data_IF_578174340776
#
_entry.id   IF_578174340776
#
_cell.length_a   1.000
_cell.length_b   1.000
_cell.length_c   1.000
_cell.angle_alpha   90.00
_cell.angle_beta   90.00
_cell.angle_gamma   90.00
#
_symmetry.space_group_name_H-M   'P 1'
#
loop_
_entity.id
_entity.type
_entity.pdbx_description
1 polymer ?
#
# COMPACT_ATOMS: atom_id res chain seq x y z
N UNK A 1 -12.27 14.74 -24.75
CA UNK A 1 -11.57 12.96 -24.13
C UNK A 1 -11.95 13.06 -25.29
N UNK A 2 -11.25 12.50 -26.08
CA UNK A 2 -11.59 10.91 -27.19
C UNK A 2 -12.44 10.36 -26.75
N UNK A 3 -13.31 9.51 -26.83
CA UNK A 3 -14.46 8.20 -26.63
C UNK A 3 -13.13 7.22 -26.73
N UNK A 4 -12.09 7.31 -26.99
CA UNK A 4 -11.39 5.99 -27.12
C UNK A 4 -10.24 5.88 -25.64
N UNK A 5 -10.12 7.06 -25.51
CA UNK A 5 -9.67 7.24 -24.34
C UNK A 5 -10.02 7.26 -22.80
N UNK A 6 -11.42 7.35 -23.33
CA UNK A 6 -12.47 7.01 -22.12
C UNK A 6 -12.47 5.67 -21.64
N UNK A 7 -12.65 4.86 -22.39
CA UNK A 7 -12.29 3.64 -22.71
C UNK A 7 -11.18 2.75 -22.00
N UNK A 8 -9.93 3.39 -22.06
CA UNK A 8 -8.90 2.72 -21.54
C UNK A 8 -8.70 3.15 -19.86
N UNK A 9 -9.44 4.27 -19.15
CA UNK A 9 -9.37 4.36 -18.00
C UNK A 9 -9.44 3.48 -17.04
N UNK A 10 -10.00 1.95 -17.13
CA UNK A 10 -10.36 0.88 -16.49
C UNK A 10 -9.13 0.28 -16.12
N UNK A 11 -8.19 0.12 -17.69
CA UNK A 11 -7.38 -0.45 -17.75
C UNK A 11 -5.83 0.65 -17.28
N UNK A 12 -6.31 2.07 -17.26
CA UNK A 12 -5.15 2.72 -16.45
C UNK A 12 -4.93 1.93 -14.87
N UNK A 13 -6.53 1.93 -13.88
CA UNK A 13 -6.76 1.75 -12.90
C UNK A 13 -6.26 0.04 -12.75
N UNK A 14 -6.33 -0.63 -13.76
CA UNK A 14 -5.93 -1.84 -13.20
C UNK A 14 -3.92 -1.98 -13.36
N UNK A 15 -3.63 -1.37 -14.18
CA UNK A 15 -1.98 -0.69 -14.14
C UNK A 15 -1.30 -0.60 -13.14
N UNK A 16 -2.14 0.70 -11.91
CA UNK A 16 -1.95 1.29 -10.89
C UNK A 16 -2.01 0.19 -9.80
N UNK A 17 -3.16 -0.33 -10.12
CA UNK A 17 -3.05 -1.22 -8.89
C UNK A 17 -2.41 -2.06 -8.60
N UNK A 18 -2.00 -3.05 -10.15
CA UNK A 18 -0.79 -3.93 -9.95
C UNK A 18 0.25 -3.53 -9.26
N UNK A 19 1.09 -1.75 -9.64
CA UNK A 19 2.27 -1.38 -9.13
C UNK A 19 1.97 -1.19 -7.70
N UNK A 20 0.73 -0.63 -7.22
CA UNK A 20 0.78 -0.29 -5.93
C UNK A 20 0.64 -1.91 -5.36
N UNK A 21 0.11 -2.74 -5.83
CA UNK A 21 -0.35 -3.82 -5.18
C UNK A 21 0.98 -4.87 -5.12
N UNK A 22 1.78 -5.05 -5.89
CA UNK A 22 3.04 -5.44 -5.79
C UNK A 22 3.88 -4.69 -4.65
N UNK A 23 4.45 -3.37 -4.86
CA UNK A 23 5.30 -2.37 -4.17
C UNK A 23 4.59 -2.78 -2.35
N UNK A 24 3.58 -2.58 -2.18
CA UNK A 24 2.81 -2.82 -0.80
C UNK A 24 3.50 -4.52 -0.44
N UNK A 25 3.26 -5.88 -1.36
CA UNK A 25 3.53 -6.77 -0.90
C UNK A 25 5.30 -7.03 -0.46
N UNK A 26 5.41 -6.11 -1.85
CA UNK A 26 7.49 -6.23 -1.45
C UNK A 26 7.63 -5.64 -0.02
N UNK A 27 7.31 -4.41 -0.11
CA UNK A 27 7.57 -3.71 1.13
C UNK A 27 7.03 -4.81 2.46
N UNK A 28 5.95 -4.93 3.00
CA UNK A 28 4.95 -5.60 3.75
C UNK A 28 5.58 -7.03 3.80
N UNK A 29 5.87 -7.85 2.92
CA UNK A 29 6.73 -9.39 3.22
C UNK A 29 7.78 -9.36 4.22
N UNK A 30 8.43 -8.47 3.82
CA UNK A 30 9.56 -8.30 4.66
C UNK A 30 9.28 -7.76 6.38
N UNK A 31 8.04 -7.45 6.27
CA UNK A 31 7.95 -6.85 7.61
C UNK A 31 6.26 -8.17 8.37
N UNK A 32 6.05 -8.79 8.00
CA UNK A 32 5.39 -10.03 8.61
C UNK A 32 6.21 -11.45 8.14
N UNK A 33 6.79 -11.80 6.95
CA UNK A 33 6.73 -13.72 6.58
C UNK A 33 8.66 -13.15 6.97
N UNK A 34 8.51 -14.52 8.37
CA UNK A 34 10.10 -15.05 8.52
C UNK A 34 10.89 -15.33 7.42
N UNK A 35 11.98 -14.84 7.45
CA UNK A 35 12.89 -15.10 6.16
C UNK A 35 14.32 -14.28 5.98
N UNK A 36 14.76 -14.28 4.54
CA UNK A 36 16.25 -13.73 4.65
C UNK A 36 16.31 -12.38 4.08
N UNK A 37 14.94 -11.69 3.15
CA UNK A 37 14.68 -11.14 2.53
C UNK A 37 15.32 -9.72 2.57
N UNK A 38 15.19 -9.11 4.35
CA UNK A 38 15.85 -8.00 5.12
C UNK A 38 17.15 -8.64 6.02
N UNK A 39 17.79 -9.97 5.98
CA UNK A 39 18.26 -11.04 6.83
C UNK A 39 17.26 -11.20 7.48
N UNK A 40 18.24 -12.26 8.35
CA UNK A 40 17.52 -13.58 9.14
C UNK A 40 16.74 -13.42 10.33
N UNK A 41 15.66 -12.78 10.46
CA UNK A 41 14.95 -12.37 11.36
C UNK A 41 13.75 -13.30 11.69
N UNK A 42 13.74 -13.71 12.66
CA UNK A 42 12.94 -14.79 13.45
C UNK A 42 11.05 -14.34 13.69
N UNK A 43 11.27 -13.25 13.76
CA UNK A 43 9.77 -12.45 14.07
C UNK A 43 9.97 -10.90 13.70
N UNK A 44 9.69 -10.53 12.19
CA UNK A 44 9.82 -9.63 11.29
C UNK A 44 9.04 -8.73 11.78
N UNK A 45 7.83 -8.97 12.08
CA UNK A 45 6.57 -8.21 12.98
C UNK A 45 7.18 -7.21 13.88
N UNK A 46 7.13 -8.02 14.85
CA UNK A 46 8.00 -7.79 16.22
C UNK A 46 8.98 -6.89 16.48
N UNK A 47 9.76 -7.33 15.37
CA UNK A 47 11.23 -6.02 14.84
C UNK A 47 10.27 -5.15 14.41
N UNK A 48 9.93 -4.84 13.51
CA UNK A 48 9.20 -3.51 12.46
C UNK A 48 8.34 -2.77 13.98
N UNK A 49 7.70 -3.66 14.79
CA UNK A 49 6.88 -2.54 15.98
C UNK A 49 7.70 -2.05 16.62
N UNK A 50 8.58 -2.75 16.92
CA UNK A 50 9.79 -2.66 17.53
C UNK A 50 10.25 -1.10 17.62
N UNK A 51 10.99 -1.34 15.85
CA UNK A 51 11.58 0.35 15.63
C UNK A 51 9.95 1.49 15.38
N UNK A 52 9.34 1.16 14.96
CA UNK A 52 7.89 1.97 15.15
C UNK A 52 7.80 2.46 16.47
N UNK A 53 8.19 1.44 17.58
CA UNK A 53 8.09 2.21 18.99
C UNK A 53 9.15 3.10 19.39
N UNK A 54 10.50 2.55 19.04
CA UNK A 54 11.73 3.57 18.99
C UNK A 54 11.64 5.07 18.69
N UNK A 55 10.41 5.04 17.44
CA UNK A 55 9.57 6.44 16.72
C UNK A 55 9.15 7.24 18.02
N UNK A 56 9.01 6.50 19.44
CA UNK A 56 8.03 7.74 19.84
C UNK A 56 6.49 7.26 19.67
N UNK A 57 6.20 6.52 18.85
CA UNK A 57 4.66 5.82 18.56
C UNK A 57 4.43 4.78 19.45
N UNK A 58 3.25 4.12 19.47
CA UNK A 58 2.45 3.27 20.25
C UNK A 58 2.75 1.84 19.18
N UNK A 59 3.30 0.84 19.56
CA UNK A 59 3.71 -0.39 19.47
C UNK A 59 2.59 -1.48 18.21
N UNK A 60 1.67 -0.89 18.65
CA UNK A 60 0.54 -1.55 18.11
C UNK A 60 0.27 -0.75 16.77
N UNK A 61 0.60 0.29 16.13
CA UNK A 61 0.70 0.63 15.03
C UNK A 61 1.31 -0.21 14.30
N UNK A 62 2.87 -0.38 14.61
CA UNK A 62 3.42 -1.39 13.49
C UNK A 62 2.92 -2.51 13.10
N UNK A 63 2.03 -3.18 13.97
CA UNK A 63 1.30 -4.38 13.37
C UNK A 63 -0.04 -3.73 12.19
N UNK A 64 -0.07 -2.88 12.55
CA UNK A 64 -1.47 -2.26 11.71
C UNK A 64 -0.97 -1.81 10.96
N UNK A 65 0.62 -1.34 10.71
CA UNK A 65 1.33 -1.03 9.04
C UNK A 65 1.42 -1.91 8.38
N UNK A 66 2.37 -3.03 9.10
CA UNK A 66 2.98 -4.35 8.55
C UNK A 66 1.71 -5.25 7.64
N UNK A 67 0.86 -5.00 8.51
CA UNK A 67 -0.80 -6.09 7.74
C UNK A 67 -1.24 -4.84 7.00
N UNK A 68 -1.07 -3.54 6.81
CA UNK A 68 -1.91 -3.17 6.24
C UNK A 68 -1.17 -3.20 4.59
N UNK A 69 0.29 -2.77 4.75
CA UNK A 69 1.10 -2.93 3.51
C UNK A 69 0.97 -4.90 2.89
N UNK A 70 1.08 -5.03 3.42
CA UNK A 70 1.19 -6.70 3.21
C UNK A 70 -0.45 -7.31 2.38
N UNK A 71 -1.09 -7.30 3.50
CA UNK A 71 -2.37 -7.64 3.20
C UNK A 71 -3.15 -6.76 2.37
N UNK A 72 -3.20 -5.22 2.68
CA UNK A 72 -3.66 -4.80 1.84
C UNK A 72 -3.30 -4.31 0.68
N UNK A 73 -1.55 -4.88 0.46
CA UNK A 73 -0.88 -4.75 -0.79
C UNK A 73 -1.42 -6.34 -2.01
N UNK A 74 -2.01 -7.40 -1.25
CA UNK A 74 -2.72 -8.09 -2.03
C UNK A 74 -3.79 -8.03 -2.37
N UNK A 75 -4.87 -7.70 -1.31
CA UNK A 75 -6.55 -7.52 -1.73
C UNK A 75 -6.61 -6.06 -3.11
N UNK A 76 -5.78 -4.81 -2.70
CA UNK A 76 -4.91 -3.79 -3.92
C UNK A 76 -4.46 -4.87 -4.95
N UNK A 77 -4.27 -5.89 -5.19
CA UNK A 77 -3.51 -6.33 -6.59
C UNK A 77 -4.86 -7.58 -6.98
N UNK A 78 -5.41 -7.94 -6.30
CA UNK A 78 -6.64 -9.15 -6.85
C UNK A 78 -7.34 -7.96 -7.06
N UNK A 79 -7.65 -6.90 -6.44
CA UNK A 79 -9.20 -6.35 -6.85
C UNK A 79 -9.75 -6.96 -5.83
N UNK A 80 -10.23 -6.63 -4.86
CA UNK A 80 -10.85 -7.21 -3.40
C UNK A 80 -10.54 -6.08 -2.74
N UNK A 81 -12.07 -5.75 -1.96
CA UNK A 81 -12.10 -4.44 -1.19
C UNK A 81 -11.07 -3.23 -1.14
N UNK A 82 -11.09 -3.10 -3.06
CA UNK A 82 -10.13 -2.08 -3.39
C UNK A 82 -10.05 -1.27 -2.67
N UNK A 83 -10.96 -0.41 -2.52
CA UNK A 83 -11.29 0.85 -2.29
C UNK A 83 -10.99 1.27 -0.65
N UNK A 84 -11.32 0.01 -0.01
CA UNK A 84 -10.91 -0.39 1.69
C UNK A 84 -9.49 -0.50 1.81
N UNK A 85 -9.34 -1.07 1.43
CA UNK A 85 -7.55 -1.66 1.21
C UNK A 85 -6.56 0.08 0.38
N UNK A 86 -6.90 0.43 -0.45
CA UNK A 86 -6.23 1.84 -0.74
C UNK A 86 -6.45 2.99 0.20
N UNK A 87 -8.12 3.11 0.82
CA UNK A 87 -7.83 3.59 2.45
C UNK A 87 -6.92 3.66 3.53
N UNK A 88 -6.87 2.34 3.89
CA UNK A 88 -6.05 2.01 4.84
C UNK A 88 -4.44 2.29 4.37
N UNK A 89 -4.05 2.19 2.98
CA UNK A 89 -2.91 2.67 1.94
C UNK A 89 -2.51 3.64 2.09
N UNK A 90 -3.28 4.49 1.85
CA UNK A 90 -3.56 6.37 2.07
C UNK A 90 -3.42 6.26 3.01
N UNK A 91 -3.76 6.15 4.63
CA UNK A 91 -3.14 6.53 5.79
C UNK A 91 -1.82 6.35 6.32
N UNK A 92 -1.31 5.19 5.68
CA UNK A 92 -0.25 4.45 5.51
C UNK A 92 0.50 5.22 5.54
N UNK A 93 1.08 5.39 3.75
CA UNK A 93 1.80 6.45 3.10
C UNK A 93 1.67 7.79 3.84
N UNK A 94 0.19 8.33 4.26
CA UNK A 94 0.34 9.83 4.67
C UNK A 94 1.58 9.50 5.68
N UNK A 95 1.36 8.94 6.82
CA UNK A 95 2.04 8.90 8.40
C UNK A 95 3.76 8.68 7.87
N UNK A 96 4.00 7.55 6.41
CA UNK A 96 5.54 7.55 6.33
C UNK A 96 5.61 8.60 5.96
N UNK A 97 5.53 9.29 4.94
CA UNK A 97 5.69 10.63 4.02
C UNK A 97 5.79 11.51 5.54
N UNK A 98 4.96 12.02 6.37
CA UNK A 98 5.24 12.91 7.64
C UNK A 98 6.80 12.41 8.60
N UNK A 99 6.70 11.29 8.45
CA UNK A 99 7.90 10.74 9.24
C UNK A 99 9.62 10.90 8.60
N UNK A 100 9.44 10.50 7.27
CA UNK A 100 10.49 10.27 6.45
C UNK A 100 11.01 11.47 6.36
N UNK A 101 10.04 12.39 5.72
CA UNK A 101 9.97 14.24 5.36
C UNK A 101 10.86 14.62 6.46
N UNK A 102 11.32 14.77 7.40
CA UNK A 102 11.43 15.57 8.62
C UNK A 102 12.77 15.02 8.40
N UNK A 103 13.60 14.23 8.26
CA UNK A 103 14.72 13.40 7.99
C UNK A 103 15.54 13.83 6.89
N UNK A 104 14.34 13.14 5.99
CA UNK A 104 15.37 12.67 4.63
C UNK A 104 14.81 13.76 3.57
N UNK A 105 13.72 14.73 3.66
CA UNK A 105 13.41 15.65 2.52
C UNK A 105 12.76 15.38 1.99
N UNK A 106 12.77 15.58 0.35
CA UNK A 106 11.84 15.19 -0.42
C UNK A 106 12.00 14.13 -1.35
N UNK A 107 13.53 13.54 -1.25
CA UNK A 107 14.37 12.79 -1.44
C UNK A 107 13.75 11.09 -0.89
N UNK A 108 13.90 11.23 0.46
CA UNK A 108 13.17 10.21 1.26
C UNK A 108 11.61 9.71 0.95
N UNK A 109 10.91 10.88 0.73
CA UNK A 109 9.44 10.61 0.55
C UNK A 109 8.77 10.64 -0.54
N UNK A 110 9.74 10.97 -1.75
CA UNK A 110 9.29 10.93 -3.22
C UNK A 110 8.58 9.46 -3.61
N UNK A 111 8.90 8.48 -3.41
CA UNK A 111 8.38 7.07 -3.02
C UNK A 111 7.08 6.86 -2.66
N UNK A 112 6.86 7.32 -1.22
CA UNK A 112 5.86 6.59 -0.50
C UNK A 112 4.73 8.08 -1.22
N UNK A 113 5.47 9.48 -1.53
CA UNK A 113 4.15 10.01 -2.12
C UNK A 113 3.67 9.63 -3.45
N UNK A 114 4.40 9.27 -4.35
CA UNK A 114 3.96 8.54 -5.88
C UNK A 114 2.91 6.95 -5.04
N UNK A 115 3.22 6.38 -3.77
CA UNK A 115 2.40 5.72 -3.84
C UNK A 115 1.05 6.56 -3.16
N UNK A 116 1.20 7.09 -2.23
CA UNK A 116 0.09 7.80 -1.96
C UNK A 116 -0.59 8.36 -3.17
N UNK A 117 -0.34 9.00 -4.15
CA UNK A 117 -0.94 9.25 -4.85
C UNK A 117 -1.70 8.48 -5.71
N UNK A 118 -1.28 6.79 -6.05
CA UNK A 118 -1.79 6.02 -6.62
C UNK A 118 -2.67 5.05 -5.68
N UNK A 119 -2.77 5.16 -4.45
CA UNK A 119 -3.73 4.95 -3.89
C UNK A 119 -4.94 5.66 -3.55
N UNK A 120 -4.52 7.34 -3.62
CA UNK A 120 -5.78 8.26 -3.74
C UNK A 120 -6.74 7.38 -4.78
N UNK A 121 -5.74 7.79 -6.02
CA UNK A 121 -6.62 7.08 -7.40
C UNK A 121 -7.45 6.11 -7.02
N UNK A 122 -7.11 4.91 -6.96
CA UNK A 122 -7.95 3.85 -6.56
C UNK A 122 -9.21 3.78 -5.70
N UNK A 123 -9.01 4.85 -4.61
CA UNK A 123 -9.66 5.15 -3.17
C UNK A 123 -11.07 5.63 -4.02
N UNK A 124 -10.57 6.64 -4.90
CA UNK A 124 -12.05 7.67 -5.92
C UNK A 124 -12.36 6.60 -6.97
N UNK A 125 -11.77 6.45 -7.84
CA UNK A 125 -11.62 6.21 -8.68
C UNK A 125 -12.53 4.18 -8.49
N UNK A 126 -11.80 3.39 -8.37
CA UNK A 126 -12.13 2.22 -7.72
C UNK A 126 -11.45 1.10 -8.13
N UNK A 127 -11.63 0.01 -8.86
CA UNK A 127 -10.67 -1.27 -8.79
C UNK A 127 -10.09 -1.07 -10.42
N UNK A 128 -10.83 -0.62 -10.91
CA UNK A 128 -10.91 -0.38 -12.68
C UNK A 128 -11.20 -2.06 -13.63
N UNK A 129 -10.65 -2.29 -14.11
CA UNK A 129 -11.13 -3.94 -14.67
C UNK A 129 -10.41 -4.74 -14.19
N UNK A 130 -10.35 -6.54 -14.44
CA UNK A 130 -10.32 -7.66 -13.91
C UNK A 130 -10.30 -7.87 -12.69
N UNK A 131 -10.80 -6.61 -11.51
CA UNK A 131 -11.01 -6.85 -10.23
C UNK A 131 -12.11 -8.15 -9.85
N UNK A 132 -11.59 -8.60 -8.95
CA UNK A 132 -12.52 -9.60 -7.78
C UNK A 132 -13.83 -8.92 -7.83
N UNK A 133 -13.54 -7.77 -7.16
CA UNK A 133 -14.88 -6.76 -6.41
C UNK A 133 -16.48 -7.02 -7.46
N UNK A 134 -16.11 -6.77 -8.74
CA UNK A 134 -17.19 -6.75 -9.93
C UNK A 134 -17.70 -7.77 -9.65
N UNK A 135 -16.89 -9.10 -9.51
CA UNK A 135 -18.09 -10.82 -8.96
C UNK A 135 -18.78 -10.34 -7.98
N UNK A 136 -18.60 -9.59 -7.08
CA UNK A 136 -19.12 -9.48 -5.71
C UNK A 136 -19.88 -8.16 -4.74
N UNK A 137 -19.69 -7.45 -6.13
CA UNK A 137 -20.75 -6.44 -5.51
C UNK A 137 -20.52 -5.16 -5.25
N UNK A 138 -18.88 -5.08 -5.20
CA UNK A 138 -18.08 -4.27 -4.34
C UNK A 138 -17.42 -2.86 -5.09
N UNK A 139 -17.87 -3.07 -6.54
CA UNK A 139 -17.52 -2.09 -7.58
C UNK A 139 -18.39 -0.95 -8.20
#
# INVERSE_FOLDING_TARGET
MSKTLDNLQPWGALALRIVLGVAMIYHGYGKVVPGNLHGNVSAPIEHFSGFVASLGMPRWLGYVSALTEFVGGILILLGLLTRFAAFLITINMAFAIALVARHHGYAGSEYPLALLAIALMLLFYGAGTLALDRKIGFS
#
